data_IF_353151302328
#
_entry.id   IF_353151302328
#
_cell.length_a   1.000
_cell.length_b   1.000
_cell.length_c   1.000
_cell.angle_alpha   90.00
_cell.angle_beta   90.00
_cell.angle_gamma   90.00
#
_symmetry.space_group_name_H-M   'P 1'
#
loop_
_entity.id
_entity.type
_entity.pdbx_description
1 polymer ?
#
# COMPACT_ATOMS: atom_id res chain seq x y z
N UNK A 1 -12.92 18.65 1.30
CA UNK A 1 -11.95 18.42 2.25
C UNK A 1 -11.01 18.09 0.51
N UNK A 2 -10.22 18.70 -0.04
CA UNK A 2 -8.97 18.17 -1.19
C UNK A 2 -8.53 17.33 -0.79
N UNK A 3 -8.93 16.28 -1.48
CA UNK A 3 -8.45 14.96 -1.04
C UNK A 3 -6.86 14.25 -1.56
N UNK A 4 -6.59 15.32 -2.59
CA UNK A 4 -5.15 15.70 -3.38
C UNK A 4 -4.33 16.11 -2.04
N UNK A 5 -3.08 15.46 -2.27
CA UNK A 5 -1.93 15.71 -1.29
C UNK A 5 -1.02 14.68 -1.86
N UNK A 6 0.30 15.19 -2.11
CA UNK A 6 1.27 15.04 -2.71
C UNK A 6 1.94 13.97 -1.94
N UNK A 7 2.36 12.79 -2.94
CA UNK A 7 3.34 12.04 -2.68
C UNK A 7 4.49 11.97 -1.12
N UNK A 8 4.21 11.54 -0.51
CA UNK A 8 4.57 11.80 1.19
C UNK A 8 4.62 10.56 1.90
N UNK A 9 6.29 10.28 1.86
CA UNK A 9 7.08 9.18 2.29
C UNK A 9 7.83 9.22 3.81
N UNK A 10 7.86 8.05 4.94
CA UNK A 10 8.90 8.56 5.94
C UNK A 10 8.33 7.76 6.99
N UNK A 11 7.95 7.51 8.02
CA UNK A 11 7.88 7.84 9.32
C UNK A 11 6.49 8.82 9.75
N UNK A 12 5.77 8.01 10.66
CA UNK A 12 4.23 8.91 10.97
C UNK A 12 3.74 8.47 12.65
N UNK A 13 3.38 9.15 12.96
CA UNK A 13 2.73 9.40 14.00
C UNK A 13 1.38 9.50 14.65
N UNK A 14 0.76 8.48 14.99
CA UNK A 14 -0.35 8.65 15.53
C UNK A 14 -0.47 9.25 16.43
N UNK A 15 -1.89 10.35 16.82
CA UNK A 15 -1.72 11.19 17.33
C UNK A 15 -3.37 11.35 17.63
N UNK A 16 -4.09 11.25 18.60
CA UNK A 16 -5.59 11.99 19.08
C UNK A 16 -6.43 11.94 17.69
N UNK A 17 -6.42 10.32 17.16
CA UNK A 17 -6.94 9.78 16.32
C UNK A 17 -6.42 10.30 14.41
N UNK A 18 -5.69 10.93 14.55
CA UNK A 18 -4.73 11.29 13.38
C UNK A 18 -3.53 11.13 13.23
N UNK A 19 -3.05 10.76 11.80
CA UNK A 19 -1.74 10.54 11.48
C UNK A 19 -1.46 11.55 10.85
N UNK A 20 -0.19 12.03 11.32
CA UNK A 20 0.96 12.77 11.36
C UNK A 20 2.54 12.58 10.46
N UNK A 21 2.91 13.05 9.79
CA UNK A 21 3.90 12.71 8.91
C UNK A 21 5.06 13.47 9.28
N UNK A 22 5.76 13.07 9.62
CA UNK A 22 6.90 13.41 10.88
C UNK A 22 8.04 14.32 10.25
N UNK A 23 7.73 14.18 9.26
CA UNK A 23 8.59 15.17 7.90
C UNK A 23 8.06 16.32 8.22
N UNK A 24 6.00 16.80 8.19
CA UNK A 24 5.41 17.68 7.69
C UNK A 24 5.13 17.92 6.96
N UNK A 25 4.56 18.75 5.67
CA UNK A 25 4.06 19.10 4.46
C UNK A 25 2.38 18.55 4.14
N UNK A 26 1.88 17.70 4.95
CA UNK A 26 0.65 17.91 4.67
C UNK A 26 -0.36 18.17 5.77
N UNK A 27 -1.23 18.27 5.75
CA UNK A 27 -2.38 18.17 7.19
C UNK A 27 -2.80 16.77 7.45
N UNK A 28 -2.71 16.55 8.92
CA UNK A 28 -3.37 15.54 9.72
C UNK A 28 -3.91 14.53 8.52
N UNK A 29 -4.17 13.44 8.86
CA UNK A 29 -5.38 12.46 8.39
C UNK A 29 -5.75 11.74 8.89
N UNK A 30 -7.05 11.89 9.05
CA UNK A 30 -8.04 11.03 10.18
C UNK A 30 -7.78 9.64 10.02
N UNK A 31 -7.65 8.82 10.98
CA UNK A 31 -7.73 7.63 10.68
C UNK A 31 -9.40 6.49 10.63
N UNK A 32 -10.17 7.05 10.10
CA UNK A 32 -11.19 6.40 10.22
C UNK A 32 -11.63 5.59 9.95
N UNK A 33 -11.04 5.15 8.08
CA UNK A 33 -10.95 4.58 7.12
C UNK A 33 -9.85 4.39 6.23
N UNK A 34 -9.39 3.00 5.59
CA UNK A 34 -8.91 2.70 4.51
C UNK A 34 -7.48 2.69 4.81
N UNK A 35 -6.23 3.37 4.26
CA UNK A 35 -4.79 3.25 4.10
C UNK A 35 -4.37 4.22 5.58
N UNK A 36 -5.41 5.33 6.02
CA UNK A 36 -5.00 5.76 7.00
C UNK A 36 -5.24 4.78 8.33
N UNK A 37 -6.22 3.90 8.76
CA UNK A 37 -7.06 3.31 9.37
C UNK A 37 -6.20 1.91 9.30
N UNK A 38 -5.53 1.37 8.48
CA UNK A 38 -4.28 0.24 8.04
C UNK A 38 -3.21 0.68 9.04
N UNK A 39 -2.47 1.94 8.66
CA UNK A 39 -1.23 2.63 9.54
C UNK A 39 -1.58 2.86 10.58
N UNK A 40 -2.52 3.68 11.33
CA UNK A 40 -2.67 3.43 12.48
C UNK A 40 -2.72 3.25 13.42
N UNK A 41 -3.49 1.85 13.19
CA UNK A 41 -3.82 -0.08 13.74
C UNK A 41 -2.13 -0.03 13.83
N UNK A 42 -1.19 -0.11 12.88
CA UNK A 42 -0.23 -1.02 12.55
C UNK A 42 0.75 -0.26 13.50
N UNK A 43 0.75 1.46 13.41
CA UNK A 43 1.28 2.01 14.74
C UNK A 43 1.03 1.55 16.00
N UNK A 44 -0.21 1.69 16.59
CA UNK A 44 -0.83 1.29 17.70
C UNK A 44 -0.12 -0.16 18.47
N UNK A 45 -0.30 -1.36 17.13
CA UNK A 45 0.31 -2.84 17.62
C UNK A 45 2.01 -2.64 17.37
N UNK A 46 2.54 -2.23 16.77
CA UNK A 46 3.97 -1.88 17.25
C UNK A 46 4.34 -1.56 18.66
N UNK A 47 4.08 -0.10 19.02
CA UNK A 47 4.01 0.42 20.01
C UNK A 47 3.58 -0.83 21.11
N UNK A 48 2.30 -1.43 20.68
CA UNK A 48 2.14 -2.56 22.33
C UNK A 48 3.05 -3.45 21.89
N UNK A 49 3.67 -4.17 21.13
CA UNK A 49 4.57 -4.99 21.29
C UNK A 49 6.10 -4.57 20.97
N UNK A 50 6.15 -3.14 21.42
CA UNK A 50 7.45 -2.70 21.49
C UNK A 50 8.15 -2.92 20.28
N UNK A 51 7.96 -2.84 19.28
CA UNK A 51 8.79 -3.40 17.85
C UNK A 51 8.64 -2.27 17.31
N UNK A 52 9.60 -1.79 16.43
CA UNK A 52 9.81 -0.62 15.15
C UNK A 52 8.79 -0.45 14.20
N UNK A 53 7.98 0.11 13.97
CA UNK A 53 7.01 1.01 13.44
C UNK A 53 7.36 1.11 12.24
N UNK A 54 6.08 0.80 11.14
CA UNK A 54 6.61 0.71 9.65
C UNK A 54 6.34 2.47 8.87
N UNK A 55 7.75 2.43 7.92
CA UNK A 55 7.28 3.57 7.47
C UNK A 55 5.85 3.22 6.36
N UNK A 56 5.59 4.54 5.76
CA UNK A 56 4.61 4.39 4.99
C UNK A 56 5.45 5.44 3.99
N UNK A 57 4.42 5.01 2.61
CA UNK A 57 4.24 5.76 1.79
C UNK A 57 2.85 6.08 0.79
N UNK A 58 2.31 7.37 1.36
CA UNK A 58 1.24 7.85 0.96
C UNK A 58 0.82 8.92 -0.52
N UNK A 59 -0.15 8.45 -1.33
CA UNK A 59 -0.39 9.94 -1.69
C UNK A 59 -1.96 9.85 -1.84
N UNK A 60 -2.23 11.00 -1.78
CA UNK A 60 -3.93 11.27 -2.05
C UNK A 60 -4.64 11.49 -3.02
N UNK A 61 -5.90 10.92 -3.50
CA UNK A 61 -6.40 10.07 -4.62
C UNK A 61 -7.97 10.60 -4.59
N UNK A 62 -8.33 11.35 -5.82
CA UNK A 62 -9.47 11.71 -5.90
C UNK A 62 -10.57 10.85 -6.31
N UNK A 63 -10.42 9.28 -6.33
CA UNK A 63 -11.10 8.74 -7.12
C UNK A 63 -10.24 8.04 -8.51
N UNK A 64 -9.47 9.27 -9.32
CA UNK A 64 -9.23 8.76 -10.50
C UNK A 64 -7.71 7.72 -11.00
N UNK A 65 -7.35 7.80 -9.95
CA UNK A 65 -6.10 6.48 -9.73
C UNK A 65 -4.77 7.45 -9.82
N UNK A 66 -4.42 9.44 -9.16
CA UNK A 66 -3.96 9.96 -9.90
C UNK A 66 -2.67 9.92 -8.90
N UNK A 67 -3.03 9.36 -7.61
CA UNK A 67 -2.21 9.19 -6.05
C UNK A 67 -1.57 7.67 -6.36
N UNK A 68 -2.18 6.96 -6.80
CA UNK A 68 -1.73 5.78 -7.26
C UNK A 68 -0.72 5.33 -8.39
N UNK A 69 -0.94 5.94 -9.27
CA UNK A 69 -0.16 6.23 -10.73
C UNK A 69 1.42 6.69 -10.18
N UNK A 70 1.19 8.14 -9.04
CA UNK A 70 2.77 8.51 -8.83
C UNK A 70 3.10 7.64 -7.17
N UNK A 71 2.13 6.19 -7.13
CA UNK A 71 3.39 5.59 -6.51
C UNK A 71 3.67 4.52 -7.18
N UNK A 72 3.07 3.95 -8.05
CA UNK A 72 4.03 2.80 -9.13
C UNK A 72 4.68 3.72 -9.41
N UNK A 73 4.89 4.82 -9.83
CA UNK A 73 6.55 5.23 -10.44
C UNK A 73 7.17 5.64 -9.85
N UNK A 74 6.63 5.74 -8.80
CA UNK A 74 7.88 6.45 -7.46
C UNK A 74 8.60 4.97 -7.12
N UNK A 75 7.61 4.07 -6.69
CA UNK A 75 8.09 2.80 -6.69
C UNK A 75 8.84 2.67 -7.90
N UNK A 76 8.63 2.05 -8.82
CA UNK A 76 9.37 1.58 -10.27
C UNK A 76 10.34 2.56 -10.52
N UNK A 77 10.53 3.75 -10.42
CA UNK A 77 11.81 4.39 -10.48
C UNK A 77 12.91 4.19 -9.86
N UNK A 78 13.15 3.79 -8.41
CA UNK A 78 14.29 3.42 -7.39
C UNK A 78 13.49 2.95 -6.29
N UNK A 79 13.68 1.64 -6.32
CA UNK A 79 12.95 1.07 -4.93
C UNK A 79 14.23 0.65 -4.04
N UNK A 80 14.24 1.53 -3.25
CA UNK A 80 15.50 1.69 -1.87
C UNK A 80 15.18 0.34 -0.89
N UNK A 81 15.26 -0.77 -1.52
CA UNK A 81 14.77 -1.90 -0.04
C UNK A 81 15.79 -2.22 1.04
N UNK A 82 17.14 -1.09 0.87
CA UNK A 82 17.94 -1.63 2.28
C UNK A 82 17.22 -1.56 3.60
N UNK A 83 17.05 -2.89 4.37
CA UNK A 83 16.65 -2.94 5.72
C UNK A 83 14.87 -3.16 5.44
N UNK A 84 14.68 -2.95 4.70
CA UNK A 84 13.03 -3.47 4.32
C UNK A 84 12.91 -5.38 4.21
N UNK A 85 12.04 -5.42 5.32
CA UNK A 85 11.91 -6.83 5.40
C UNK A 85 10.31 -7.00 4.31
N UNK A 86 9.83 -6.44 4.58
CA UNK A 86 7.90 -6.34 4.01
C UNK A 86 7.48 -5.18 3.61
N UNK A 87 6.62 -5.62 2.30
CA UNK A 87 5.71 -4.14 1.86
C UNK A 87 4.71 -4.91 1.83
N UNK A 88 3.68 -4.03 2.51
CA UNK A 88 1.94 -3.78 2.52
C UNK A 88 1.46 -3.14 1.36
N UNK A 89 0.86 -3.37 0.06
CA UNK A 89 0.22 -2.69 -0.56
C UNK A 89 -1.53 -2.67 -0.34
N UNK A 90 -1.96 -1.49 -0.39
CA UNK A 90 -3.09 -1.23 0.06
C UNK A 90 -3.90 -0.28 -0.48
N UNK A 91 -4.98 -0.18 -0.77
CA UNK A 91 -5.69 0.86 -1.58
C UNK A 91 -4.92 1.43 -2.93
N UNK A 92 -4.30 0.73 -3.52
CA UNK A 92 -3.76 1.18 -4.62
C UNK A 92 -5.05 1.24 -6.06
N UNK A 93 -5.59 2.28 -7.06
CA UNK A 93 -6.25 1.90 -7.64
C UNK A 93 -5.62 1.01 -8.94
N UNK A 94 -6.47 0.08 -10.19
CA UNK A 94 -5.56 -0.76 -10.73
C UNK A 94 -4.97 -0.35 -11.58
N UNK A 95 -3.61 -0.61 -11.22
CA UNK A 95 -2.77 -0.05 -13.20
C UNK A 95 -2.18 -1.39 -13.45
N UNK A 96 -2.41 -2.35 -14.74
CA UNK A 96 -1.36 -3.28 -14.90
C UNK A 96 -0.03 -3.17 -15.15
N UNK A 97 0.42 -1.86 -15.84
CA UNK A 97 1.35 -1.73 -16.21
C UNK A 97 2.39 -1.28 -14.75
N UNK A 98 1.78 -0.16 -14.21
CA UNK A 98 2.27 0.18 -13.13
C UNK A 98 2.42 -0.92 -12.02
N UNK A 99 1.51 -1.78 -11.96
CA UNK A 99 2.20 -2.89 -10.92
C UNK A 99 2.85 -3.51 -11.42
N UNK A 100 3.38 -4.18 -12.38
CA UNK A 100 4.42 -5.11 -13.16
C UNK A 100 5.90 -4.45 -13.41
N UNK A 101 5.44 -3.14 -13.50
CA UNK A 101 6.74 -2.01 -13.34
C UNK A 101 7.55 -2.07 -12.02
N UNK A 102 6.63 -2.11 -10.98
CA UNK A 102 6.97 -1.83 -9.33
C UNK A 102 7.16 -3.47 -8.87
N UNK A 103 6.80 -4.76 -9.51
CA UNK A 103 7.48 -6.09 -9.01
C UNK A 103 8.75 -6.36 -9.84
N UNK A 104 8.70 -5.93 -11.22
CA UNK A 104 9.95 -6.09 -11.59
C UNK A 104 11.01 -5.13 -11.00
N UNK A 105 11.07 -3.82 -10.78
CA UNK A 105 11.95 -3.19 -9.85
C UNK A 105 12.33 -3.68 -8.81
N UNK A 106 11.44 -4.20 -7.82
CA UNK A 106 11.69 -5.06 -6.39
C UNK A 106 12.65 -6.50 -6.57
N UNK A 107 12.52 -7.09 -7.60
CA UNK A 107 12.81 -7.94 -8.07
C UNK A 107 14.39 -7.79 -8.42
N UNK A 108 14.94 -6.20 -9.07
CA UNK A 108 15.97 -6.10 -9.87
C UNK A 108 16.57 -5.36 -8.44
N UNK A 109 16.17 -4.97 -7.47
CA UNK A 109 16.18 -4.31 -6.37
C UNK A 109 17.18 -4.99 -5.27
N UNK A 110 17.30 -6.08 -5.27
CA UNK A 110 18.20 -6.99 -4.17
C UNK A 110 17.12 -8.27 -3.59
N UNK A 111 17.18 -8.44 -2.25
CA UNK A 111 16.17 -10.00 -1.74
C UNK A 111 15.19 -8.77 -1.74
N UNK A 112 14.28 -9.77 -2.28
CA UNK A 112 12.30 -10.08 -2.15
C UNK A 112 11.89 -9.65 -0.53
N UNK A 113 11.56 -8.74 -0.23
CA UNK A 113 10.66 -8.85 0.80
C UNK A 113 9.48 -9.52 0.74
N UNK A 114 9.05 -9.81 2.10
CA UNK A 114 7.81 -10.32 2.02
C UNK A 114 6.78 -9.11 1.42
N UNK A 115 5.75 -9.51 0.53
CA UNK A 115 4.64 -8.80 -0.28
C UNK A 115 3.39 -9.22 0.47
N UNK A 116 2.88 -8.18 0.76
CA UNK A 116 1.62 -8.20 0.96
C UNK A 116 0.11 -7.69 0.28
N UNK A 117 -0.29 -8.10 0.22
CA UNK A 117 -1.45 -7.52 -0.78
C UNK A 117 -2.86 -7.33 -0.03
N UNK A 118 -3.56 -5.71 -0.02
CA UNK A 118 -4.52 -5.90 0.82
C UNK A 118 -5.90 -5.27 0.03
N UNK A 119 -6.98 -5.10 0.41
CA UNK A 119 -8.05 -4.57 -0.07
C UNK A 119 -8.16 -4.55 -1.75
N UNK A 120 -8.11 -3.42 -2.32
CA UNK A 120 -8.65 -3.47 -4.08
C UNK A 120 -7.49 -3.67 -4.60
N UNK A 121 -6.03 -3.64 -3.76
CA UNK A 121 -4.66 -4.06 -4.54
C UNK A 121 -4.68 -5.75 -4.99
N UNK A 122 -5.38 -6.89 -4.08
CA UNK A 122 -5.58 -7.45 -4.74
C UNK A 122 -6.09 -7.96 -6.12
N UNK A 123 -7.10 -6.97 -6.33
CA UNK A 123 -7.89 -7.78 -7.64
C UNK A 123 -6.26 -7.10 -8.79
N UNK A 124 -5.41 -6.17 -8.59
CA UNK A 124 -4.25 -5.85 -9.56
C UNK A 124 -3.76 -6.63 -9.37
N UNK A 125 -3.22 -7.57 -8.52
CA UNK A 125 -2.55 -8.56 -8.54
C UNK A 125 -3.05 -10.02 -9.21
N UNK A 126 -4.37 -10.13 -8.94
CA UNK A 126 -4.80 -11.04 -9.87
C UNK A 126 -5.12 -11.25 -11.90
N UNK A 127 -5.37 -9.89 -11.54
CA UNK A 127 -5.64 -9.67 -13.00
C UNK A 127 -4.45 -9.52 -13.71
N UNK A 128 -3.23 -9.07 -13.21
CA UNK A 128 -1.77 -9.09 -13.96
C UNK A 128 -1.13 -10.40 -13.81
N UNK A 129 -1.84 -11.67 -13.40
CA UNK A 129 -1.01 -12.62 -13.26
C UNK A 129 -0.22 -13.12 -12.72
N UNK A 130 0.20 -12.04 -11.70
CA UNK A 130 1.94 -12.34 -10.83
C UNK A 130 0.75 -12.42 -9.17
N UNK A 131 -0.49 -13.26 -9.11
CA UNK A 131 -0.47 -13.24 -7.78
C UNK A 131 0.23 -14.31 -7.25
N UNK A 132 1.37 -15.12 -7.93
CA UNK A 132 2.32 -15.95 -6.79
C UNK A 132 3.33 -14.97 -6.75
N UNK A 133 3.53 -13.71 -6.75
CA UNK A 133 4.90 -13.20 -6.49
C UNK A 133 4.69 -12.57 -4.87
N UNK A 134 2.96 -12.66 -4.37
CA UNK A 134 2.53 -12.70 -3.26
C UNK A 134 2.89 -13.45 -2.08
N UNK A 135 3.25 -13.29 -1.01
CA UNK A 135 3.49 -14.08 0.34
C UNK A 135 2.14 -14.02 0.94
N UNK A 136 1.53 -13.04 0.81
CA UNK A 136 0.13 -13.05 1.91
C UNK A 136 -1.27 -11.93 1.32
N UNK A 137 -2.43 -12.78 1.38
CA UNK A 137 -3.30 -11.70 0.76
C UNK A 137 -4.38 -11.49 1.82
N UNK A 138 -5.16 -10.65 2.64
CA UNK A 138 -6.08 -10.55 3.35
C UNK A 138 -7.46 -9.89 3.15
N UNK A 139 -7.72 -10.60 2.42
CA UNK A 139 -9.25 -10.80 1.65
C UNK A 139 -10.64 -10.58 2.70
N UNK A 140 -11.86 -9.91 2.39
CA UNK A 140 -12.43 -9.68 3.30
C UNK A 140 -13.41 -11.09 2.35
N UNK A 141 -14.73 -11.36 2.49
CA UNK A 141 -15.01 -12.59 2.03
C UNK A 141 -15.52 -12.70 0.45
N UNK A 142 -16.02 -11.27 0.41
CA UNK A 142 -15.92 -10.92 -0.86
C UNK A 142 -14.57 -10.93 -1.85
N UNK A 143 -13.96 -10.27 -1.73
CA UNK A 143 -12.45 -10.61 -2.27
C UNK A 143 -12.10 -11.73 -2.25
N UNK A 144 -12.13 -12.25 -1.24
CA UNK A 144 -11.97 -13.97 -1.53
C UNK A 144 -12.73 -14.68 -2.03
N UNK A 145 -14.04 -14.37 -2.35
CA UNK A 145 -14.95 -15.08 -3.66
C UNK A 145 -14.23 -14.71 -5.33
N UNK A 146 -13.41 -13.69 -5.39
CA UNK A 146 -13.31 -13.38 -6.26
C UNK A 146 -11.64 -13.65 -6.66
N UNK A 147 -11.10 -13.59 -5.47
CA UNK A 147 -9.68 -14.32 -5.87
C UNK A 147 -9.96 -15.87 -6.16
N UNK A 148 -11.13 -16.74 -5.55
CA UNK A 148 -10.90 -17.99 -5.46
C UNK A 148 -11.56 -18.26 -7.39
N UNK A 149 -12.74 -17.67 -7.35
CA UNK A 149 -12.97 -17.54 -8.84
C UNK A 149 -12.41 -17.52 -10.28
N UNK A 150 -12.02 -18.43 -10.64
CA UNK A 150 -10.68 -18.65 -12.02
C UNK A 150 -11.45 -17.56 -12.94
N UNK A 151 -12.56 -17.10 -13.49
CA UNK A 151 -13.22 -16.67 -14.28
C UNK A 151 -14.01 -15.49 -13.96
N UNK A 152 -14.12 -15.47 -12.58
CA UNK A 152 -14.83 -13.63 -12.45
C UNK A 152 -14.48 -12.56 -13.49
N UNK A 153 -15.36 -11.52 -13.48
CA UNK A 153 -14.79 -10.80 -14.18
C UNK A 153 -14.17 -9.93 -12.91
N UNK A 154 -14.14 -8.67 -13.55
CA UNK A 154 -13.67 -7.76 -12.84
C UNK A 154 -14.89 -7.21 -12.18
N UNK A 155 -14.74 -6.81 -10.83
CA UNK A 155 -15.29 -6.27 -9.81
C UNK A 155 -16.01 -4.40 -10.78
#
# INVERSE_FOLDING_TARGET
>A
MDASFPLTGGRWRLDGGFLHAEGGGIAPLSVQRGTPALLGTALLTCETLGVEPPTALLAGDTGNGDGSRKLYSSLAASPSLSGVRGITFHYLFPDLDGHNRVLMALEEAGPKPVLVADAGFMYVAKMSGYADAYDLFTPDAGELAFLADEKAPHP
#
